data_IF_105488380588
#
_entry.id   IF_105488380588
#
_cell.length_a   1.000
_cell.length_b   1.000
_cell.length_c   1.000
_cell.angle_alpha   90.00
_cell.angle_beta   90.00
_cell.angle_gamma   90.00
#
_symmetry.space_group_name_H-M   'P 1'
#
loop_
_entity.id
_entity.type
_entity.pdbx_description
1 polymer ?
#
# COMPACT_ATOMS: atom_id res chain seq x y z
N UNK A 1 -0.96 -4.09 -15.25
CA UNK A 1 -1.24 -2.96 -14.39
C UNK A 1 -0.67 -2.32 -13.60
N UNK A 2 0.67 -2.27 -12.97
CA UNK A 2 1.86 -1.77 -12.56
C UNK A 2 2.83 -2.27 -13.42
N UNK A 3 3.66 -1.30 -14.08
CA UNK A 3 4.95 -1.77 -14.38
C UNK A 3 6.28 -0.55 -14.07
N UNK A 4 6.59 -1.24 -13.76
CA UNK A 4 8.41 -0.38 -13.37
C UNK A 4 9.19 -0.84 -14.04
N UNK A 5 9.86 0.01 -14.35
CA UNK A 5 10.86 -0.25 -15.48
C UNK A 5 11.96 0.75 -15.23
N UNK A 6 13.43 0.09 -14.80
CA UNK A 6 14.82 0.34 -14.98
C UNK A 6 14.78 1.77 -14.25
N UNK A 7 13.85 1.48 -12.59
CA UNK A 7 14.01 2.92 -11.71
C UNK A 7 15.02 3.01 -10.76
N UNK A 8 15.70 4.68 -11.52
CA UNK A 8 16.50 4.91 -10.46
C UNK A 8 16.08 5.95 -9.74
N UNK A 9 15.98 5.83 -8.41
CA UNK A 9 15.73 7.18 -8.03
C UNK A 9 16.53 6.86 -6.08
N UNK A 10 16.59 8.47 -5.23
CA UNK A 10 17.50 8.81 -4.08
C UNK A 10 16.79 10.24 -3.81
N UNK A 11 17.29 10.64 -2.93
CA UNK A 11 16.93 11.74 -1.91
C UNK A 11 18.48 11.94 -1.96
N UNK A 12 18.35 13.77 -1.64
CA UNK A 12 19.74 14.28 -1.74
C UNK A 12 21.28 14.16 -2.40
N UNK A 13 20.46 13.99 -3.48
CA UNK A 13 21.78 13.40 -4.25
C UNK A 13 22.56 11.81 -4.07
N UNK A 14 21.67 10.84 -3.13
CA UNK A 14 22.04 9.87 -3.06
C UNK A 14 21.20 9.04 -3.66
N UNK A 15 21.93 8.11 -4.52
CA UNK A 15 20.50 7.19 -5.15
C UNK A 15 20.55 5.74 -4.26
N UNK A 16 19.32 5.32 -4.11
CA UNK A 16 18.82 4.28 -3.19
C UNK A 16 18.32 3.34 -4.09
N UNK A 17 17.51 3.85 -5.08
CA UNK A 17 16.98 2.62 -6.08
C UNK A 17 17.97 2.44 -7.45
N UNK A 18 18.11 1.61 -7.88
CA UNK A 18 19.48 1.14 -8.68
C UNK A 18 19.13 0.44 -9.80
N UNK A 19 17.90 0.56 -10.38
CA UNK A 19 17.13 0.14 -12.09
C UNK A 19 16.00 -1.25 -11.57
N UNK A 20 15.40 -0.74 -10.55
CA UNK A 20 13.99 -1.63 -10.49
C UNK A 20 13.13 -1.95 -11.48
N UNK A 21 13.34 -3.41 -11.81
CA UNK A 21 12.01 -4.07 -12.85
C UNK A 21 11.38 -4.68 -12.03
N UNK A 22 9.71 -4.29 -12.38
CA UNK A 22 8.70 -5.14 -11.37
C UNK A 22 7.74 -4.62 -12.03
N UNK A 23 6.46 -5.98 -12.49
CA UNK A 23 5.69 -6.36 -13.19
C UNK A 23 4.37 -6.57 -12.41
N UNK A 24 3.21 -6.23 -12.41
CA UNK A 24 2.41 -6.49 -11.20
C UNK A 24 1.08 -6.63 -12.16
N UNK A 25 0.52 -7.39 -12.19
CA UNK A 25 -0.86 -7.50 -12.95
C UNK A 25 -2.09 -7.36 -12.42
N UNK A 26 -3.50 -6.95 -12.57
CA UNK A 26 -4.39 -7.18 -11.53
C UNK A 26 -5.04 -8.65 -11.52
N UNK A 27 -5.06 -8.64 -10.19
CA UNK A 27 -5.65 -10.13 -9.31
C UNK A 27 -4.24 -10.56 -8.89
N UNK A 28 -2.67 -9.91 -8.77
CA UNK A 28 -2.04 -10.15 -8.30
C UNK A 28 -1.16 -10.02 -6.78
N UNK A 29 -0.67 -10.60 -6.35
CA UNK A 29 -0.33 -10.28 -4.95
C UNK A 29 0.87 -10.57 -4.60
N UNK A 30 1.98 -9.49 -4.58
CA UNK A 30 3.40 -9.23 -4.59
C UNK A 30 3.91 -8.75 -3.22
N UNK A 31 4.40 -9.66 -2.82
CA UNK A 31 5.50 -9.41 -1.20
C UNK A 31 7.18 -9.19 -1.99
N UNK A 32 7.45 -7.87 -1.74
CA UNK A 32 8.67 -7.10 -1.49
C UNK A 32 9.39 -7.32 0.09
N UNK A 33 10.69 -8.52 -0.38
CA UNK A 33 11.06 -8.05 1.37
C UNK A 33 12.57 -8.25 1.28
N UNK A 34 13.65 -7.64 2.48
CA UNK A 34 14.83 -7.65 2.16
C UNK A 34 15.14 -6.89 3.51
N UNK A 35 16.43 -6.64 3.49
CA UNK A 35 17.28 -6.15 4.98
C UNK A 35 16.48 -4.80 4.79
N UNK A 36 16.84 -4.11 6.36
CA UNK A 36 16.75 -2.95 6.54
C UNK A 36 17.69 -1.80 5.68
N UNK A 37 17.23 -0.87 5.28
CA UNK A 37 18.20 -0.24 4.36
C UNK A 37 18.28 -0.32 2.86
N UNK A 38 17.60 -1.92 2.33
CA UNK A 38 17.78 -2.06 0.99
C UNK A 38 16.31 -1.25 -0.11
N UNK A 39 16.14 -0.52 0.11
CA UNK A 39 15.08 0.72 0.08
C UNK A 39 14.09 0.15 -0.49
N UNK A 40 13.14 -0.45 0.28
CA UNK A 40 11.62 -1.02 0.21
C UNK A 40 11.00 0.29 0.48
N UNK A 41 10.60 0.61 1.98
CA UNK A 41 9.97 1.93 1.75
C UNK A 41 9.99 3.25 0.78
N UNK A 42 11.63 3.58 0.42
CA UNK A 42 11.83 4.33 -0.59
C UNK A 42 11.05 3.82 -1.98
N UNK A 43 11.16 2.64 -2.61
CA UNK A 43 10.12 2.51 -3.73
C UNK A 43 8.73 2.35 -3.20
N UNK A 44 8.33 2.29 -2.40
CA UNK A 44 6.93 2.38 -1.97
C UNK A 44 6.28 4.01 -2.27
N UNK A 45 7.02 4.89 -1.04
CA UNK A 45 7.20 6.30 -1.61
C UNK A 45 7.09 6.57 -3.18
N UNK A 46 8.29 6.31 -3.68
CA UNK A 46 8.33 6.54 -4.91
C UNK A 46 7.36 6.47 -6.07
N UNK A 47 6.56 5.37 -5.84
CA UNK A 47 5.35 4.67 -6.63
C UNK A 47 4.40 5.98 -6.48
N UNK A 48 4.06 6.51 -4.68
CA UNK A 48 3.33 6.95 -4.41
C UNK A 48 3.10 8.41 -4.69
N UNK A 49 4.69 8.91 -5.30
CA UNK A 49 4.81 10.54 -6.22
C UNK A 49 5.15 11.02 -4.70
N UNK A 50 6.06 10.58 -3.27
CA UNK A 50 6.38 11.40 -2.48
C UNK A 50 7.71 12.23 -3.28
N UNK A 51 7.35 13.93 -3.06
CA UNK A 51 8.63 14.81 -3.81
C UNK A 51 10.00 14.99 -2.91
N UNK A 52 9.76 13.88 -2.00
CA UNK A 52 11.45 14.18 -1.16
C UNK A 52 12.52 13.15 -2.35
N UNK A 53 11.96 12.75 -3.07
CA UNK A 53 13.01 11.45 -3.95
C UNK A 53 12.53 11.97 -5.08
N UNK A 54 13.67 11.82 -5.82
CA UNK A 54 13.92 11.97 -7.25
C UNK A 54 14.42 11.11 -7.79
N UNK A 55 13.12 10.55 -9.18
CA UNK A 55 13.51 9.57 -9.83
C UNK A 55 14.41 10.33 -11.25
N UNK A 56 15.88 9.57 -11.21
CA UNK A 56 17.05 10.08 -12.31
C UNK A 56 16.53 9.54 -13.54
N UNK A 57 15.99 8.52 -13.72
CA UNK A 57 15.96 7.36 -14.61
C UNK A 57 14.79 6.34 -14.68
N UNK A 58 14.51 5.89 -15.69
CA UNK A 58 13.30 4.64 -15.82
C UNK A 58 11.58 4.95 -15.54
N UNK A 59 11.16 4.55 -15.33
CA UNK A 59 9.54 5.16 -15.57
C UNK A 59 9.06 3.85 -14.85
N UNK A 60 7.30 4.80 -13.73
CA UNK A 60 6.82 3.83 -13.65
C UNK A 60 5.43 3.76 -14.05
N UNK A 61 5.10 2.95 -14.83
CA UNK A 61 3.71 3.03 -15.87
C UNK A 61 2.32 2.28 -14.72
N UNK A 62 1.31 3.07 -14.92
CA UNK A 62 0.19 2.40 -14.33
C UNK A 62 -0.91 2.39 -15.63
N UNK A 63 -1.07 1.37 -15.83
CA UNK A 63 -1.60 0.87 -17.04
C UNK A 63 -1.65 1.05 -18.80
N UNK A 64 -0.10 1.49 -18.48
CA UNK A 64 0.78 1.78 -19.50
C UNK A 64 0.56 3.76 -19.48
N UNK A 65 0.35 4.45 -18.41
CA UNK A 65 0.50 5.85 -18.57
C UNK A 65 1.94 6.32 -18.17
N UNK A 66 2.44 6.64 -17.92
CA UNK A 66 3.64 7.17 -16.80
C UNK A 66 2.89 7.87 -15.62
N UNK A 67 3.65 7.89 -14.47
CA UNK A 67 2.85 8.54 -13.57
C UNK A 67 4.14 9.89 -12.95
N UNK A 68 5.12 9.74 -13.52
CA UNK A 68 6.66 10.62 -12.77
C UNK A 68 6.44 11.86 -12.90
N UNK A 69 5.07 12.51 -13.73
CA UNK A 69 4.84 14.10 -13.91
C UNK A 69 3.78 14.19 -13.50
N UNK A 70 3.09 13.20 -12.46
CA UNK A 70 2.38 12.82 -11.17
C UNK A 70 2.48 13.60 -10.09
N UNK A 71 1.58 14.44 -9.52
CA UNK A 71 1.37 14.72 -7.70
C UNK A 71 0.80 13.47 -7.44
N UNK A 72 0.88 13.26 -5.74
CA UNK A 72 0.75 12.48 -5.02
C UNK A 72 -1.03 12.20 -5.12
N UNK A 73 -1.32 13.34 -4.95
CA UNK A 73 -3.21 13.10 -5.25
C UNK A 73 -3.46 12.59 -6.83
N UNK A 74 -2.70 13.14 -7.83
CA UNK A 74 -3.21 12.45 -8.95
C UNK A 74 -3.05 11.13 -9.59
N UNK A 75 -1.85 10.72 -8.32
CA UNK A 75 -1.35 9.06 -8.52
C UNK A 75 -2.81 8.57 -7.91
N UNK A 76 -2.85 9.11 -6.32
CA UNK A 76 -4.11 8.84 -5.93
C UNK A 76 -5.68 8.94 -6.70
N UNK A 77 -5.49 9.82 -6.89
CA UNK A 77 -6.68 9.78 -7.99
C UNK A 77 -6.81 8.35 -9.50
N UNK A 78 -5.94 8.35 -10.35
CA UNK A 78 -5.35 7.00 -10.85
C UNK A 78 -5.70 5.59 -10.49
N UNK A 79 -5.70 5.56 -9.11
CA UNK A 79 -6.13 4.32 -8.18
C UNK A 79 -5.02 4.11 -7.24
N UNK A 80 -3.58 3.99 -7.21
CA UNK A 80 -2.56 4.34 -6.52
C UNK A 80 -3.29 4.48 -5.08
N UNK A 81 -3.01 3.07 -3.86
CA UNK A 81 -2.82 3.50 -2.68
C UNK A 81 -2.34 3.33 -1.96
N UNK A 82 -1.40 4.16 -0.56
CA UNK A 82 -0.43 3.65 0.05
C UNK A 82 -0.57 3.46 1.80
N UNK A 83 -0.69 2.57 1.56
CA UNK A 83 -0.61 2.13 3.82
C UNK A 83 0.64 2.58 4.02
N UNK A 84 0.64 3.55 5.21
CA UNK A 84 1.41 4.08 5.56
C UNK A 84 2.37 3.66 6.97
N UNK A 85 4.10 3.05 6.93
CA UNK A 85 4.36 2.69 8.34
C UNK A 85 4.00 3.18 9.72
N UNK A 86 3.71 4.64 9.58
CA UNK A 86 3.50 5.42 10.53
C UNK A 86 1.87 6.21 9.79
N UNK A 87 0.63 5.57 10.04
CA UNK A 87 0.06 6.44 9.57
C UNK A 87 -0.54 8.12 10.33
N UNK A 88 -0.83 9.19 9.82
CA UNK A 88 -0.41 10.41 10.15
C UNK A 88 -2.00 10.41 11.10
N UNK A 89 -1.78 11.41 11.64
CA UNK A 89 -2.74 11.79 12.63
C UNK A 89 -3.19 12.69 11.54
N UNK A 90 -4.67 13.53 12.33
CA UNK A 90 -5.29 14.84 11.47
C UNK A 90 -6.15 14.92 12.64
N UNK A 91 -6.03 15.72 13.81
CA UNK A 91 -7.06 15.86 14.33
C UNK A 91 -8.37 17.08 14.35
N UNK A 92 -9.11 16.53 14.79
CA UNK A 92 -10.73 17.26 14.53
C UNK A 92 -11.03 17.26 12.82
N UNK A 93 -10.65 16.22 12.04
CA UNK A 93 -10.78 15.63 10.87
C UNK A 93 -11.66 14.08 11.22
N UNK A 94 -12.48 14.51 11.18
CA UNK A 94 -13.48 12.76 11.48
C UNK A 94 -12.88 11.63 10.27
N UNK A 95 -12.77 10.33 10.75
CA UNK A 95 -12.89 9.80 9.96
C UNK A 95 -13.46 9.67 8.79
N UNK A 96 -14.98 9.83 8.70
CA UNK A 96 -15.96 9.65 7.86
C UNK A 96 -15.62 11.17 7.15
N UNK A 97 -15.40 11.95 7.42
CA UNK A 97 -15.45 13.12 6.71
C UNK A 97 -14.43 13.00 6.18
N UNK A 98 -13.10 12.55 6.32
CA UNK A 98 -11.46 12.05 5.52
C UNK A 98 -12.14 11.12 4.59
N UNK A 99 -12.82 10.47 4.53
CA UNK A 99 -13.35 9.39 3.54
C UNK A 99 -14.08 9.94 2.53
N UNK A 100 -15.23 10.86 2.93
CA UNK A 100 -15.90 11.69 2.21
C UNK A 100 -15.15 12.17 1.11
N UNK A 101 -14.53 13.16 1.46
CA UNK A 101 -13.56 14.43 0.83
C UNK A 101 -12.66 13.41 0.50
N UNK A 102 -12.04 12.45 0.33
CA UNK A 102 -11.22 11.47 -0.27
C UNK A 102 -12.36 10.75 -1.59
N UNK A 103 -13.18 10.04 -1.33
CA UNK A 103 -13.98 9.89 -2.54
C UNK A 103 -14.48 11.08 -3.57
N UNK A 104 -14.89 11.91 -2.93
CA UNK A 104 -15.17 13.33 -3.91
C UNK A 104 -14.49 13.66 -4.73
N UNK A 105 -13.32 13.99 -4.00
CA UNK A 105 -11.87 14.33 -4.68
C UNK A 105 -11.69 13.29 -5.98
N UNK A 106 -11.52 12.02 -5.50
CA UNK A 106 -11.71 11.45 -6.28
C UNK A 106 -12.29 11.17 -7.73
N UNK A 107 -14.05 11.70 -7.57
CA UNK A 107 -14.94 11.53 -8.38
C UNK A 107 -14.64 12.54 -9.17
N UNK A 108 -14.42 13.14 -8.56
CA UNK A 108 -13.90 14.82 -9.11
C UNK A 108 -13.31 14.78 -10.29
N UNK A 109 -11.77 14.40 -9.85
CA UNK A 109 -11.01 14.13 -11.06
C UNK A 109 -11.68 13.14 -11.99
N UNK A 110 -12.46 12.22 -12.05
CA UNK A 110 -12.79 11.18 -13.31
C UNK A 110 -14.40 12.13 -13.94
N UNK A 111 -14.63 13.38 -13.91
CA UNK A 111 -15.56 13.99 -14.41
C UNK A 111 -16.74 13.44 -14.12
N UNK A 112 -16.79 13.18 -12.51
CA UNK A 112 -18.00 12.47 -11.61
C UNK A 112 -18.66 13.37 -10.80
N UNK A 113 -20.02 13.25 -10.74
CA UNK A 113 -20.35 13.78 -9.30
C UNK A 113 -20.10 13.86 -8.00
N UNK A 114 -20.23 14.91 -7.19
CA UNK A 114 -20.24 14.14 -5.73
C UNK A 114 -21.31 12.65 -5.50
N UNK A 115 -20.45 11.61 -4.31
CA UNK A 115 -21.30 11.03 -4.37
C UNK A 115 -22.30 11.32 -3.01
N UNK A 116 -23.96 10.83 -3.52
CA UNK A 116 -24.76 11.08 -2.25
C UNK A 116 -24.52 10.79 -1.33
N UNK A 117 -25.36 11.32 -0.55
CA UNK A 117 -25.09 11.33 1.07
C UNK A 117 -25.53 9.66 1.71
N UNK A 118 -26.72 9.65 1.18
CA UNK A 118 -27.20 8.38 1.25
C UNK A 118 -26.16 7.01 0.70
N UNK A 119 -25.89 7.41 -0.68
CA UNK A 119 -24.84 6.13 -1.06
C UNK A 119 -23.63 5.78 -0.61
N UNK A 120 -22.68 7.09 -0.08
CA UNK A 120 -21.96 7.36 1.20
C UNK A 120 -22.29 6.42 1.90
N UNK A 121 -22.88 6.92 3.16
CA UNK A 121 -23.59 6.28 4.05
C UNK A 121 -23.81 4.61 4.17
N UNK A 122 -24.37 4.33 3.11
CA UNK A 122 -24.83 2.99 2.94
C UNK A 122 -23.22 2.56 2.75
N UNK A 123 -22.22 2.48 1.73
CA UNK A 123 -21.39 2.03 1.19
C UNK A 123 -20.68 2.08 2.41
N UNK A 124 -20.29 3.53 3.65
CA UNK A 124 -19.56 2.98 4.83
C UNK A 124 -20.02 2.02 6.06
N UNK A 125 -21.38 1.76 5.72
CA UNK A 125 -21.93 1.02 6.79
C UNK A 125 -21.63 -0.54 6.32
N UNK A 126 -21.53 -1.05 4.94
CA UNK A 126 -21.20 -1.93 4.35
C UNK A 126 -19.77 -2.39 4.16
N UNK A 127 -18.76 -1.33 4.27
CA UNK A 127 -17.36 -1.72 4.31
C UNK A 127 -17.01 -1.80 5.73
N UNK A 128 -17.93 -0.72 6.67
CA UNK A 128 -17.27 -0.99 8.51
C UNK A 128 -18.11 -2.83 8.71
N UNK A 129 -18.71 -3.04 8.63
CA UNK A 129 -19.53 -4.24 8.42
C UNK A 129 -18.87 -5.41 8.15
N UNK A 130 -18.19 -5.14 6.68
CA UNK A 130 -16.71 -6.30 6.11
C UNK A 130 -15.87 -6.51 6.94
N UNK A 131 -15.71 -5.37 7.72
CA UNK A 131 -14.31 -5.32 8.26
C UNK A 131 -14.47 -5.15 10.00
N UNK A 132 -15.65 -5.67 10.62
CA UNK A 132 -15.36 -5.95 11.72
C UNK A 132 -15.46 -4.61 12.34
N UNK A 133 -15.36 -3.05 11.94
CA UNK A 133 -15.47 -2.15 12.71
C UNK A 133 -16.49 -1.02 13.23
N UNK A 134 -16.06 -0.93 14.67
CA UNK A 134 -16.81 -0.40 15.58
C UNK A 134 -17.57 1.03 14.95
N UNK A 135 -18.88 1.03 14.77
CA UNK A 135 -19.50 2.47 14.03
C UNK A 135 -18.96 3.71 14.89
N UNK A 136 -18.81 3.45 16.31
CA UNK A 136 -18.46 4.73 17.24
C UNK A 136 -16.81 5.32 16.45
N UNK A 137 -15.77 4.15 15.87
CA UNK A 137 -14.73 4.46 15.41
C UNK A 137 -14.50 5.74 14.52
N UNK A 138 -15.72 5.73 13.57
CA UNK A 138 -15.65 6.41 12.69
C UNK A 138 -15.98 8.25 12.83
N UNK A 139 -16.58 8.48 13.41
CA UNK A 139 -16.71 9.40 14.86
C UNK A 139 -15.48 10.18 14.60
N UNK A 140 -14.51 9.52 15.36
CA UNK A 140 -13.33 9.90 16.08
C UNK A 140 -12.61 10.66 14.90
N UNK A 141 -12.05 11.39 15.14
CA UNK A 141 -10.75 12.30 14.57
C UNK A 141 -9.88 11.35 14.02
N UNK A 142 -9.39 11.07 12.78
CA UNK A 142 -8.37 10.34 11.96
C UNK A 142 -6.87 9.83 12.62
N UNK A 143 -7.07 8.89 12.77
CA UNK A 143 -5.65 8.20 13.96
C UNK A 143 -5.53 9.11 15.27
N UNK A 144 -6.61 9.52 15.68
CA UNK A 144 -5.42 10.38 16.57
C UNK A 144 -6.00 9.82 18.32
N UNK A 145 -5.32 9.26 18.77
CA UNK A 145 -5.68 8.94 20.19
C UNK A 145 -5.88 7.05 19.63
N UNK A 146 -5.41 6.59 18.33
CA UNK A 146 -5.40 5.36 18.16
C UNK A 146 -4.57 4.45 18.47
N UNK A 147 -4.91 3.00 18.60
CA UNK A 147 -3.65 2.16 19.19
C UNK A 147 -3.07 2.09 18.04
N UNK A 148 -2.25 1.66 17.45
CA UNK A 148 -1.37 0.56 16.75
C UNK A 148 -2.17 0.20 15.51
N UNK A 149 -2.99 -1.17 16.14
CA UNK A 149 -3.71 -2.06 15.83
C UNK A 149 -5.34 -1.18 14.49
N UNK A 150 -5.56 -0.29 15.41
CA UNK A 150 -6.36 0.98 15.35
C UNK A 150 -6.08 1.57 14.30
N UNK A 151 -5.16 2.34 14.09
CA UNK A 151 -4.83 3.04 12.90
C UNK A 151 -4.74 1.69 11.84
N UNK A 152 -3.92 0.71 11.97
CA UNK A 152 -4.01 0.00 11.05
C UNK A 152 -5.25 -1.01 10.06
N UNK A 153 -6.05 -1.08 11.11
CA UNK A 153 -7.56 -1.34 10.67
C UNK A 153 -7.86 -0.07 10.28
N UNK A 154 -7.94 1.25 10.40
CA UNK A 154 -8.38 2.57 9.60
C UNK A 154 -8.20 2.33 8.07
N UNK A 155 -6.60 2.58 8.07
CA UNK A 155 -6.01 2.20 6.93
C UNK A 155 -6.45 1.26 6.08
N UNK A 156 -6.82 0.04 6.34
CA UNK A 156 -7.62 -1.28 5.68
C UNK A 156 -8.89 -0.42 5.23
N UNK A 157 -9.65 0.40 5.86
CA UNK A 157 -11.13 0.47 5.67
C UNK A 157 -11.03 1.79 4.89
N UNK A 158 -9.89 2.49 4.72
CA UNK A 158 -9.54 3.53 3.58
C UNK A 158 -9.51 3.23 2.66
N UNK A 159 -8.56 2.04 2.35
CA UNK A 159 -8.88 0.95 1.22
C UNK A 159 -9.97 0.40 0.58
N UNK A 160 -10.78 -0.16 1.94
CA UNK A 160 -11.87 -0.54 1.40
C UNK A 160 -12.76 0.07 0.56
N UNK A 161 -12.89 1.67 0.90
CA UNK A 161 -13.95 2.54 0.44
C UNK A 161 -13.34 3.25 -1.21
N UNK A 162 -12.07 3.54 -0.72
CA UNK A 162 -11.28 3.72 -2.23
C UNK A 162 -11.40 3.17 -3.18
N UNK A 163 -11.36 2.10 -2.97
CA UNK A 163 -11.12 0.56 -4.19
C UNK A 163 -10.24 0.75 -5.04
N UNK A 164 -8.40 0.74 -4.61
CA UNK A 164 -7.80 1.37 -5.48
C UNK A 164 -7.47 0.11 -6.34
N UNK A 165 -6.83 0.74 -7.45
CA UNK A 165 -5.84 -0.38 -8.34
C UNK A 165 -5.04 -1.14 -7.89
N UNK A 166 -4.04 -0.45 -7.30
CA UNK A 166 -2.50 -0.94 -6.56
C UNK A 166 -2.90 -0.04 -5.34
N UNK A 167 -2.78 -1.39 -4.31
CA UNK A 167 -2.29 -1.06 -2.87
C UNK A 167 -1.24 -1.54 -2.60
N UNK A 168 -0.26 -0.29 -1.80
CA UNK A 168 0.61 -0.83 -1.39
C UNK A 168 0.90 -1.13 0.21
N UNK A 169 0.87 -1.65 0.51
CA UNK A 169 1.20 -2.03 2.37
C UNK A 169 2.62 -1.94 3.08
N UNK A 170 3.02 -1.02 3.29
CA UNK A 170 4.30 -0.63 3.89
C UNK A 170 4.44 -1.14 4.95
N UNK A 171 4.63 -2.15 5.39
CA UNK A 171 5.33 -2.40 6.88
C UNK A 171 3.88 -2.88 8.02
N UNK A 172 2.64 -3.20 7.11
CA UNK A 172 1.85 -3.09 7.42
C UNK A 172 1.52 -3.91 8.74
N UNK A 173 2.48 -4.81 9.31
CA UNK A 173 2.66 -5.50 10.15
C UNK A 173 3.18 -5.13 11.99
N UNK A 174 4.16 -3.91 11.40
CA UNK A 174 4.72 -3.71 12.33
C UNK A 174 4.11 -2.95 13.33
N UNK A 175 4.43 -3.52 14.78
CA UNK A 175 4.27 -3.14 16.04
C UNK A 175 2.42 -3.69 16.54
N UNK A 176 1.91 -4.91 15.06
CA UNK A 176 0.67 -5.49 15.70
C UNK A 176 1.41 -6.62 16.58
N UNK A 177 0.06 -6.91 17.76
CA UNK A 177 0.26 -8.22 17.54
C UNK A 177 -0.53 -9.08 16.48
N UNK A 178 -0.84 -10.26 17.35
CA UNK A 178 -0.68 -11.16 16.30
C UNK A 178 -2.71 -11.45 15.94
N UNK A 179 -3.09 -11.00 16.95
CA UNK A 179 -4.96 -10.44 16.66
C UNK A 179 -4.86 -9.74 15.57
N UNK A 180 -4.55 -8.29 15.72
CA UNK A 180 -4.51 -7.33 15.24
C UNK A 180 -4.24 -7.38 13.62
N UNK A 181 -2.60 -8.46 13.26
CA UNK A 181 -2.16 -8.91 12.39
C UNK A 181 -2.99 -9.60 11.49
N UNK A 182 -4.08 -10.90 12.19
CA UNK A 182 -4.97 -11.47 11.50
C UNK A 182 -6.29 -10.88 11.07
N UNK A 183 -6.52 -9.89 11.95
CA UNK A 183 -7.54 -9.10 11.74
C UNK A 183 -7.43 -8.15 10.25
N UNK A 184 -6.23 -7.17 10.17
CA UNK A 184 -5.74 -6.77 8.89
C UNK A 184 -5.29 -7.54 7.79
N UNK A 185 -4.64 -8.64 7.94
CA UNK A 185 -4.97 -9.52 6.82
C UNK A 185 -6.06 -9.87 6.25
N UNK A 186 -7.05 -10.51 7.29
CA UNK A 186 -8.32 -10.58 7.00
C UNK A 186 -9.01 -9.53 5.97
N UNK A 187 -8.96 -8.43 6.77
CA UNK A 187 -9.01 -7.57 5.51
C UNK A 187 -8.77 -7.15 4.18
N UNK A 188 -7.74 -6.90 3.97
CA UNK A 188 -7.01 -7.61 2.79
C UNK A 188 -7.50 -8.31 1.92
N UNK A 189 -7.53 -9.43 2.45
CA UNK A 189 -8.06 -10.53 1.70
C UNK A 189 -9.18 -10.44 1.16
N UNK A 190 -10.33 -9.64 2.00
CA UNK A 190 -11.45 -9.62 1.52
C UNK A 190 -11.64 -8.37 0.63
N UNK A 191 -10.91 -7.59 0.27
CA UNK A 191 -10.71 -6.41 -0.41
C UNK A 191 -10.06 -7.11 -1.90
N UNK A 192 -9.45 -8.19 -2.24
CA UNK A 192 -8.81 -8.60 -2.91
C UNK A 192 -9.86 -9.13 -4.05
N UNK A 193 -9.59 -8.52 -5.55
CA UNK A 193 -10.16 -9.05 -6.74
C UNK A 193 -8.64 -9.07 -8.13
N UNK A 194 -10.13 -9.41 -8.52
CA UNK A 194 -9.62 -9.71 -10.33
C UNK A 194 -9.06 -8.61 -11.02
N UNK A 195 -9.48 -7.35 -10.18
CA UNK A 195 -9.62 -5.63 -10.94
C UNK A 195 -8.32 -4.85 -9.91
N UNK A 196 -7.56 -5.44 -8.76
CA UNK A 196 -7.15 -4.56 -8.16
C UNK A 196 -5.59 -5.65 -8.04
N UNK A 197 -4.66 -5.04 -7.54
CA UNK A 197 -3.26 -5.66 -7.32
C UNK A 197 -3.02 -5.24 -5.67
N UNK A 198 -2.03 -6.03 -5.19
CA UNK A 198 -1.59 -5.82 -3.67
C UNK A 198 -0.54 -5.93 -3.92
N UNK A 199 0.54 -4.76 -3.60
CA UNK A 199 1.84 -4.70 -3.03
C UNK A 199 1.94 -4.40 -1.64
N UNK A 200 2.81 -5.87 -0.98
CA UNK A 200 3.22 -5.88 0.32
C UNK A 200 4.17 -5.93 0.28
N UNK A 201 4.76 -4.79 1.57
CA UNK A 201 6.45 -4.65 1.89
C UNK A 201 6.41 -5.01 3.30
N UNK A 202 7.24 -6.41 3.41
CA UNK A 202 7.47 -6.65 4.75
C UNK A 202 9.01 -7.63 4.63
N UNK A 203 9.00 -7.51 6.15
CA UNK A 203 10.64 -8.12 6.45
C UNK A 203 10.44 -9.70 7.57
N UNK A 204 8.71 -9.69 7.43
CA UNK A 204 8.25 -10.86 8.21
C UNK A 204 7.77 -11.80 7.65
N UNK A 205 7.85 -12.99 7.31
CA UNK A 205 6.86 -13.85 6.97
C UNK A 205 5.93 -14.28 7.39
N UNK A 206 5.74 -14.05 8.46
CA UNK A 206 4.33 -14.44 9.53
C UNK A 206 3.17 -13.49 8.67
N UNK A 207 3.42 -11.95 7.91
CA UNK A 207 2.13 -11.66 7.40
C UNK A 207 1.80 -12.64 6.61
N UNK A 208 3.22 -13.19 5.26
CA UNK A 208 2.94 -13.73 4.31
C UNK A 208 1.87 -15.00 4.30
N UNK A 209 2.24 -15.69 5.66
CA UNK A 209 1.23 -16.78 5.79
C UNK A 209 -0.62 -16.31 5.96
N UNK A 210 -0.74 -15.13 5.85
CA UNK A 210 -1.86 -14.68 6.08
C UNK A 210 -2.12 -14.01 4.63
N UNK A 211 -1.41 -13.10 4.32
CA UNK A 211 -1.75 -12.55 3.06
C UNK A 211 -0.87 -13.51 1.67
N UNK A 212 -1.00 -14.85 1.37
CA UNK A 212 -0.23 -15.72 0.53
C UNK A 212 -0.11 -14.79 -0.46
N UNK A 213 1.36 -14.33 -1.07
CA UNK A 213 1.64 -13.89 -2.04
C UNK A 213 1.55 -14.83 -3.52
N UNK A 214 1.28 -14.79 -4.65
CA UNK A 214 1.62 -14.97 -5.87
C UNK A 214 3.19 -14.91 -6.23
N UNK A 215 3.79 -14.11 -6.13
CA UNK A 215 5.16 -13.50 -6.16
C UNK A 215 5.83 -13.17 -4.95
N UNK A 216 7.39 -13.05 -4.71
CA UNK A 216 7.98 -12.93 -3.96
C UNK A 216 9.38 -11.83 -4.53
N UNK A 217 9.50 -10.96 -4.17
CA UNK A 217 10.77 -10.11 -4.68
C UNK A 217 11.88 -9.97 -3.37
N UNK A 218 12.73 -10.33 -3.62
CA UNK A 218 14.02 -9.96 -2.46
C UNK A 218 14.91 -8.32 -3.42
N UNK A 219 14.40 -7.55 -2.32
CA UNK A 219 15.65 -5.94 -2.64
C UNK A 219 16.20 -6.19 -2.11
N UNK A 220 17.60 -6.03 -2.32
CA UNK A 220 19.01 -5.83 -1.64
C UNK A 220 19.35 -4.45 -2.29
N UNK A 221 19.84 -3.44 -1.46
CA UNK A 221 21.26 -2.77 -2.09
C UNK A 221 20.33 -1.91 -3.16
N UNK A 222 19.05 -1.68 -3.17
CA UNK A 222 18.42 -0.71 -4.20
C UNK A 222 18.13 -1.68 -5.44
N UNK A 223 18.16 -2.76 -5.43
CA UNK A 223 17.95 -4.02 -6.62
C UNK A 223 16.64 -5.18 -6.32
N UNK A 224 16.49 -5.37 -7.14
CA UNK A 224 15.49 -6.86 -7.22
C UNK A 224 16.47 -7.52 -7.37
N UNK A 225 17.48 -8.80 -6.25
CA UNK A 225 18.20 -9.37 -7.00
C UNK A 225 17.91 -10.81 -6.86
N UNK A 226 16.60 -11.11 -6.40
CA UNK A 226 15.60 -12.58 -6.85
C UNK A 226 14.22 -12.27 -6.47
N UNK A 227 13.66 -13.44 -7.49
CA UNK A 227 12.18 -13.20 -7.61
C UNK A 227 11.70 -14.79 -7.29
N UNK A 228 10.59 -15.09 -6.70
CA UNK A 228 10.02 -16.48 -6.46
C UNK A 228 8.79 -16.24 -6.34
N UNK A 229 8.42 -17.40 -5.51
CA UNK A 229 6.92 -17.68 -5.21
C UNK A 229 6.95 -17.39 -3.64
N UNK A 230 6.15 -17.87 -3.23
CA UNK A 230 5.99 -17.99 -1.40
C UNK A 230 6.87 -19.03 -0.76
N UNK A 231 7.70 -19.87 -1.54
CA UNK A 231 8.70 -20.46 -1.17
C UNK A 231 9.74 -19.89 -1.08
N UNK A 232 10.23 -18.41 -1.25
CA UNK A 232 11.53 -17.84 -1.14
C UNK A 232 11.11 -17.06 -0.17
N UNK A 233 10.07 -16.94 0.22
CA UNK A 233 9.49 -15.98 1.99
C UNK A 233 10.10 -17.35 2.83
N UNK A 234 10.00 -18.33 2.92
CA UNK A 234 10.45 -19.40 3.79
C UNK A 234 11.97 -19.42 4.03
N UNK A 235 12.05 -19.89 2.41
CA UNK A 235 13.92 -19.73 2.57
C UNK A 235 14.52 -18.88 3.11
N UNK A 236 14.43 -17.50 2.80
CA UNK A 236 14.41 -16.37 3.69
C UNK A 236 14.48 -16.16 5.11
N UNK A 237 13.48 -16.62 5.62
CA UNK A 237 13.03 -17.06 6.89
C UNK A 237 14.14 -17.55 7.47
N UNK A 238 14.81 -18.95 7.07
CA UNK A 238 15.41 -19.56 7.15
C UNK A 238 17.06 -19.37 7.23
N UNK A 239 16.98 -18.80 5.83
CA UNK A 239 18.67 -18.65 5.54
C UNK A 239 19.06 -17.08 6.03
N UNK A 240 17.96 -16.07 6.03
CA UNK A 240 18.31 -15.01 6.03
C UNK A 240 18.63 -14.08 5.09
N UNK A 241 19.24 -13.35 4.73
CA UNK A 241 19.44 -12.24 3.12
C UNK A 241 20.93 -12.30 2.93
N UNK A 242 21.74 -13.24 3.74
CA UNK A 242 23.31 -13.58 3.28
C UNK A 242 23.61 -13.89 2.42
N UNK A 243 23.10 -15.06 1.74
CA UNK A 243 23.78 -15.83 0.79
C UNK A 243 22.87 -15.12 -0.34
N UNK A 244 22.27 -13.88 -0.98
CA UNK A 244 22.12 -13.57 -1.85
C UNK A 244 22.61 -12.14 -2.44
N UNK A 245 23.94 -12.30 -1.86
CA UNK A 245 25.02 -11.06 -2.18
C UNK A 245 26.03 -11.41 -3.13
#
# INVERSE_FOLDING_TARGET
>A
MLSIQNLHAGVDGKEILKGINLEVKAGEVHAIMGPNGAGKSTLSSVVAGNENFEVTKGDILLNGESLLEDAPEERAHKGIFMSFQYPVEIPGISVTNFIKTAINESRKAQGLPEMPAAELLKKIREKAALLEINPNFLSRSLNQGFSGGEKKRNEIFQMAMLEPKVAILDETDSGLDIDALRIVANGVNKLKSSDNAVIVITHYQRLLDYIVPDYVHVLHDGKIVKSGTKELALELEQKGYDWLK
#
